data_IF_716476092584
#
_entry.id   IF_716476092584
#
_cell.length_a   1.000
_cell.length_b   1.000
_cell.length_c   1.000
_cell.angle_alpha   90.00
_cell.angle_beta   90.00
_cell.angle_gamma   90.00
#
_symmetry.space_group_name_H-M   'P 1'
#
loop_
_entity.id
_entity.type
_entity.pdbx_description
1 polymer ?
#
# COMPACT_ATOMS: atom_id res chain seq x y z
N UNK A 1 17.30 -59.35 -47.86
CA UNK A 1 17.69 -58.65 -46.31
C UNK A 1 16.70 -57.41 -46.81
N UNK A 2 15.75 -57.00 -45.73
CA UNK A 2 15.46 -55.75 -46.27
C UNK A 2 15.19 -55.11 -44.69
N UNK A 3 16.25 -54.34 -44.56
CA UNK A 3 15.87 -53.67 -43.17
C UNK A 3 15.58 -52.08 -44.12
N UNK A 4 14.25 -51.74 -43.81
CA UNK A 4 13.34 -50.54 -43.78
C UNK A 4 13.46 -49.96 -43.00
N UNK A 5 13.69 -48.78 -43.03
CA UNK A 5 13.34 -47.36 -42.62
C UNK A 5 11.82 -47.40 -41.77
N UNK A 6 12.71 -47.15 -40.60
CA UNK A 6 11.87 -46.98 -39.10
C UNK A 6 12.51 -45.99 -38.32
N UNK A 7 13.56 -45.14 -38.59
CA UNK A 7 14.41 -44.25 -37.71
C UNK A 7 13.78 -42.95 -38.12
N UNK A 8 13.48 -42.77 -39.56
CA UNK A 8 13.10 -41.30 -40.18
C UNK A 8 11.61 -40.81 -39.34
N UNK A 9 10.48 -41.64 -39.21
CA UNK A 9 9.58 -41.21 -38.89
C UNK A 9 9.45 -40.99 -37.48
N UNK A 10 10.16 -41.73 -36.54
CA UNK A 10 10.10 -41.36 -35.14
C UNK A 10 10.65 -40.18 -34.58
N UNK A 11 11.80 -40.05 -35.53
CA UNK A 11 12.21 -38.33 -35.65
C UNK A 11 11.33 -37.25 -35.66
N UNK A 12 10.39 -37.67 -36.65
CA UNK A 12 9.55 -36.51 -37.22
C UNK A 12 8.51 -36.19 -36.07
N UNK A 13 8.77 -37.41 -35.25
CA UNK A 13 7.17 -37.05 -34.55
C UNK A 13 7.18 -36.32 -33.35
N UNK A 14 9.03 -36.89 -32.88
CA UNK A 14 9.58 -36.16 -32.00
C UNK A 14 9.93 -34.38 -32.34
N UNK A 15 10.18 -34.45 -33.19
CA UNK A 15 10.55 -33.11 -33.71
C UNK A 15 8.98 -31.76 -33.47
N UNK A 16 8.14 -33.17 -34.23
CA UNK A 16 6.71 -31.85 -34.52
C UNK A 16 6.07 -32.05 -33.00
N UNK A 17 6.44 -33.03 -32.00
CA UNK A 17 6.14 -33.07 -30.56
C UNK A 17 6.49 -31.99 -29.42
N UNK A 18 7.94 -31.66 -30.07
CA UNK A 18 8.23 -30.58 -29.72
C UNK A 18 8.43 -29.22 -29.79
N UNK A 19 7.56 -29.14 -30.87
CA UNK A 19 6.79 -27.81 -31.51
C UNK A 19 5.39 -27.37 -30.85
N UNK A 20 4.53 -28.75 -29.98
CA UNK A 20 3.62 -28.46 -29.53
C UNK A 20 3.66 -28.06 -28.04
N UNK A 21 5.05 -27.97 -27.60
CA UNK A 21 4.64 -26.91 -26.14
C UNK A 21 4.76 -25.12 -26.30
N UNK A 22 3.35 -24.92 -26.55
CA UNK A 22 2.61 -24.05 -26.50
C UNK A 22 3.38 -23.61 -25.31
N UNK A 23 3.68 -22.21 -24.75
CA UNK A 23 4.15 -21.65 -23.92
C UNK A 23 3.01 -21.17 -23.18
N UNK A 24 2.63 -21.81 -22.01
CA UNK A 24 1.46 -21.67 -21.31
C UNK A 24 1.46 -20.33 -20.60
N UNK A 25 1.02 -19.38 -21.38
CA UNK A 25 0.62 -17.73 -20.68
C UNK A 25 -0.37 -18.11 -19.79
N UNK A 26 -0.12 -17.16 -18.76
CA UNK A 26 -0.85 -17.49 -17.79
C UNK A 26 -0.50 -15.89 -16.85
N UNK A 27 -1.84 -15.47 -16.00
CA UNK A 27 -1.85 -13.84 -15.60
C UNK A 27 -0.63 -13.95 -14.63
N UNK A 28 0.33 -13.24 -14.95
CA UNK A 28 1.16 -12.74 -14.64
C UNK A 28 1.23 -11.22 -14.36
N UNK A 29 2.27 -10.91 -13.13
CA UNK A 29 2.50 -9.55 -12.95
C UNK A 29 1.88 -8.88 -12.03
N UNK A 30 0.86 -9.26 -11.26
CA UNK A 30 -0.13 -8.19 -10.43
C UNK A 30 0.77 -7.58 -9.12
N UNK A 31 0.21 -6.13 -9.83
CA UNK A 31 1.36 -5.14 -9.37
C UNK A 31 0.05 -4.33 -8.12
N UNK A 32 0.43 -4.22 -6.77
CA UNK A 32 -0.43 -3.54 -6.03
C UNK A 32 0.35 -2.04 -5.83
N UNK A 33 0.19 -0.86 -5.67
CA UNK A 33 0.25 0.39 -5.92
C UNK A 33 -0.44 0.78 -4.01
N UNK A 34 0.06 1.08 -2.88
CA UNK A 34 -1.13 1.19 -1.98
C UNK A 34 -0.17 3.14 -1.48
N UNK A 35 -0.23 3.70 -1.70
CA UNK A 35 0.26 4.89 -0.79
C UNK A 35 0.79 4.49 0.57
N UNK A 36 2.12 4.86 1.08
CA UNK A 36 2.70 4.31 1.92
C UNK A 36 2.12 5.06 3.26
N UNK A 37 2.08 6.32 2.94
CA UNK A 37 1.22 7.31 4.12
C UNK A 37 0.28 8.04 3.36
N UNK A 38 -1.41 8.21 4.17
CA UNK A 38 -2.21 9.57 3.70
C UNK A 38 -2.67 10.37 4.83
N UNK A 39 -2.28 11.61 4.67
CA UNK A 39 -3.10 12.54 5.57
C UNK A 39 -4.68 12.49 6.34
N UNK A 40 -5.02 12.38 7.00
CA UNK A 40 -6.05 12.27 7.96
C UNK A 40 -7.19 13.22 6.73
N UNK A 41 -8.31 12.95 6.62
CA UNK A 41 -9.12 13.71 5.70
C UNK A 41 -8.66 13.85 3.87
N UNK A 42 -7.66 13.75 3.60
CA UNK A 42 -7.31 13.41 2.31
C UNK A 42 -8.10 11.78 1.29
N UNK A 43 -7.85 11.83 0.56
CA UNK A 43 -8.27 10.64 -0.38
C UNK A 43 -7.02 9.92 -0.91
N UNK A 44 -7.31 8.46 -0.90
CA UNK A 44 -6.13 7.64 -0.73
C UNK A 44 -6.28 6.73 -2.49
N UNK A 45 -5.62 6.78 -2.91
CA UNK A 45 -5.76 6.15 -4.60
C UNK A 45 -5.30 4.88 -4.26
N UNK A 46 -5.56 4.16 -4.51
CA UNK A 46 -5.08 2.32 -4.73
C UNK A 46 -5.29 2.23 -5.96
N UNK A 47 -3.66 0.93 -6.34
CA UNK A 47 -4.20 0.67 -7.85
C UNK A 47 -3.46 -0.39 -8.04
N UNK A 48 -3.75 -1.32 -8.72
CA UNK A 48 -3.51 -2.79 -9.11
C UNK A 48 -3.83 -2.88 -10.45
N UNK A 49 -2.16 -2.79 -11.07
CA UNK A 49 -1.87 -3.36 -12.28
C UNK A 49 -1.76 -4.99 -12.66
N UNK A 50 -2.42 -5.20 -13.44
CA UNK A 50 -2.02 -6.58 -14.52
C UNK A 50 -2.31 -6.85 -15.04
N UNK A 51 -1.46 -7.91 -15.54
CA UNK A 51 -1.58 -8.75 -17.26
C UNK A 51 -2.23 -9.90 -17.04
N UNK A 52 -3.04 -9.67 -17.98
CA UNK A 52 -4.29 -11.27 -18.17
C UNK A 52 -3.37 -11.74 -19.34
N UNK A 53 -1.88 -11.71 -20.10
CA UNK A 53 -1.26 -12.61 -21.07
C UNK A 53 -2.51 -13.45 -22.00
N UNK A 54 -3.60 -12.71 -22.28
CA UNK A 54 -4.24 -13.09 -23.26
C UNK A 54 -5.59 -13.45 -23.09
N UNK A 55 -5.58 -13.45 -21.72
CA UNK A 55 -7.09 -14.13 -20.89
C UNK A 55 -8.02 -12.90 -21.10
N UNK A 56 -9.28 -13.55 -20.37
CA UNK A 56 -10.42 -12.23 -19.88
C UNK A 56 -10.17 -11.84 -19.04
N UNK A 57 -10.79 -11.31 -18.17
CA UNK A 57 -11.07 -10.97 -17.00
C UNK A 57 -11.75 -11.67 -15.93
N UNK A 58 -12.26 -12.22 -15.19
CA UNK A 58 -13.28 -12.68 -15.22
C UNK A 58 -13.35 -11.28 -13.25
N UNK A 59 -12.63 -11.22 -12.92
CA UNK A 59 -13.25 -10.13 -11.18
C UNK A 59 -11.81 -9.40 -10.98
N UNK A 60 -12.14 -8.33 -10.91
CA UNK A 60 -10.90 -7.87 -9.70
C UNK A 60 -11.49 -7.11 -8.32
N UNK A 61 -11.36 -7.78 -6.94
CA UNK A 61 -11.97 -7.84 -5.70
C UNK A 61 -10.71 -7.06 -5.03
N UNK A 62 -11.12 -5.75 -3.93
CA UNK A 62 -10.44 -5.58 -3.22
C UNK A 62 -10.73 -5.18 -1.54
N UNK A 63 -10.09 -5.89 -0.83
CA UNK A 63 -10.03 -6.19 0.69
C UNK A 63 -8.95 -5.44 1.54
N UNK A 64 -10.08 -4.98 2.49
CA UNK A 64 -9.37 -4.57 3.94
C UNK A 64 -9.12 -5.52 4.71
N UNK A 65 -7.85 -6.00 5.20
CA UNK A 65 -7.83 -6.99 6.02
C UNK A 65 -8.43 -8.74 5.43
N UNK A 66 -9.82 -8.97 6.14
CA UNK A 66 -10.26 -10.20 5.21
C UNK A 66 -11.89 -9.74 4.73
N UNK A 67 -12.12 -8.80 5.06
CA UNK A 67 -13.18 -7.52 4.55
C UNK A 67 -13.19 -7.67 2.74
N UNK A 68 -13.87 -7.81 2.13
CA UNK A 68 -14.25 -7.58 0.77
C UNK A 68 -14.68 -6.30 1.18
N UNK A 69 -14.45 -5.10 0.38
CA UNK A 69 -14.96 -3.87 0.16
C UNK A 69 -15.44 -3.04 -1.12
N UNK A 70 -14.29 -4.04 -2.16
CA UNK A 70 -15.15 -3.49 -3.98
C UNK A 70 -14.59 -4.59 -4.96
N UNK A 71 -15.82 -4.53 -5.48
CA UNK A 71 -15.24 -5.77 -6.79
C UNK A 71 -15.65 -5.17 -8.12
N UNK A 72 -15.13 -5.50 -8.93
CA UNK A 72 -15.38 -5.53 -10.26
C UNK A 72 -15.39 -6.81 -11.01
N UNK A 73 -16.35 -6.66 -11.59
CA UNK A 73 -16.85 -8.26 -12.44
C UNK A 73 -17.06 -7.99 -13.93
N UNK A 74 -16.73 -7.91 -15.44
CA UNK A 74 -17.10 -7.44 -16.38
C UNK A 74 -18.17 -8.30 -17.18
N UNK A 75 -18.52 -9.36 -16.68
CA UNK A 75 -19.20 -9.75 -17.15
C UNK A 75 -20.72 -9.35 -16.52
N UNK A 76 -20.94 -9.15 -14.80
CA UNK A 76 -21.85 -8.94 -14.39
C UNK A 76 -22.39 -8.03 -14.72
N UNK A 77 -23.70 -7.24 -14.12
CA UNK A 77 -24.16 -5.86 -14.40
C UNK A 77 -25.08 -5.64 -13.10
N UNK A 78 -24.91 -4.90 -12.42
CA UNK A 78 -23.52 -3.78 -12.39
C UNK A 78 -22.36 -4.55 -12.18
N UNK A 79 -21.46 -4.19 -13.24
CA UNK A 79 -19.87 -4.47 -13.18
C UNK A 79 -19.39 -4.25 -12.05
N UNK A 80 -19.88 -3.16 -11.20
CA UNK A 80 -19.16 -3.06 -10.03
C UNK A 80 -20.16 -3.00 -8.92
N UNK A 81 -19.47 -3.93 -7.97
CA UNK A 81 -20.71 -3.86 -6.73
C UNK A 81 -19.10 -3.55 -5.11
N UNK A 82 -20.38 -2.65 -4.33
CA UNK A 82 -19.44 -2.22 -3.08
C UNK A 82 -19.85 -3.09 -2.05
N UNK A 83 -19.12 -3.18 -0.72
CA UNK A 83 -19.40 -3.83 0.22
C UNK A 83 -18.87 -2.62 1.38
N UNK A 84 -20.15 -2.04 1.91
CA UNK A 84 -19.91 -1.27 3.20
C UNK A 84 -19.36 -1.98 4.48
N UNK A 85 -18.19 -0.85 4.20
CA UNK A 85 -17.49 -1.32 5.58
C UNK A 85 -16.98 -0.28 6.53
N UNK A 86 -17.26 -0.29 7.98
CA UNK A 86 -17.44 1.01 8.75
C UNK A 86 -16.25 2.12 8.71
N UNK A 87 -16.40 3.36 8.47
CA UNK A 87 -15.25 4.18 8.54
C UNK A 87 -14.54 4.44 7.15
N UNK A 88 -14.52 3.38 6.01
CA UNK A 88 -14.39 3.05 4.00
C UNK A 88 -15.45 3.60 3.55
N UNK A 89 -15.11 4.81 2.49
CA UNK A 89 -15.91 5.35 1.77
C UNK A 89 -15.30 5.09 0.70
N UNK A 90 -15.82 4.74 -0.50
CA UNK A 90 -15.45 4.46 -1.75
C UNK A 90 -15.79 5.45 -3.18
N UNK A 91 -15.04 6.34 -3.53
CA UNK A 91 -15.74 6.61 -4.53
C UNK A 91 -15.43 6.13 -5.82
N UNK A 92 -17.03 5.76 -5.93
CA UNK A 92 -17.65 4.80 -7.48
C UNK A 92 -17.36 6.05 -8.46
N UNK A 93 -17.48 7.02 -8.75
CA UNK A 93 -17.56 7.48 -10.33
C UNK A 93 -15.40 7.77 -10.37
N UNK A 94 -14.66 7.55 -9.53
CA UNK A 94 -13.09 7.54 -9.86
C UNK A 94 -12.75 6.20 -9.12
N UNK A 95 -13.72 5.14 -9.19
CA UNK A 95 -13.15 3.43 -9.29
C UNK A 95 -13.37 2.95 -10.31
N UNK A 96 -12.57 2.08 -10.79
CA UNK A 96 -12.65 1.15 -11.71
C UNK A 96 -12.01 -0.22 -11.80
N UNK A 97 -11.73 -1.01 -12.54
CA UNK A 97 -10.94 -2.13 -12.72
C UNK A 97 -9.79 -2.11 -11.93
N UNK A 98 -8.97 -1.43 -12.33
CA UNK A 98 -7.24 -0.88 -11.78
C UNK A 98 -7.37 0.14 -10.60
N UNK A 99 -8.25 0.47 -10.36
CA UNK A 99 -7.76 1.18 -9.21
C UNK A 99 -9.15 1.60 -8.43
N UNK A 100 -8.88 1.71 -6.77
CA UNK A 100 -10.31 2.23 -5.96
C UNK A 100 -10.14 3.46 -5.15
N UNK A 101 -10.77 4.52 -5.74
CA UNK A 101 -10.33 5.75 -4.49
C UNK A 101 -11.21 5.70 -3.46
N UNK A 102 -10.55 6.04 -1.81
CA UNK A 102 -11.05 5.94 -1.10
C UNK A 102 -11.28 7.53 -0.83
N UNK A 103 -12.55 7.85 -0.13
CA UNK A 103 -12.69 9.58 0.23
C UNK A 103 -12.51 9.80 1.87
N UNK A 104 -11.45 10.59 1.95
CA UNK A 104 -11.82 11.58 3.75
C UNK A 104 -11.40 10.31 4.24
N UNK A 105 -10.20 10.03 4.07
CA UNK A 105 -9.73 8.98 4.40
C UNK A 105 -9.81 8.94 6.90
N UNK A 106 -9.72 8.25 7.59
CA UNK A 106 -9.62 8.52 8.56
C UNK A 106 -8.23 7.02 9.51
N UNK A 107 -7.91 7.87 10.79
CA UNK A 107 -7.30 6.46 10.99
C UNK A 107 -7.42 5.28 11.06
N UNK A 108 -8.84 5.02 11.58
CA UNK A 108 -9.39 3.64 11.79
C UNK A 108 -9.32 2.91 10.65
N UNK A 109 -9.31 3.18 9.31
CA UNK A 109 -9.22 2.65 8.06
C UNK A 109 -7.26 2.11 7.84
N UNK A 110 -6.54 2.55 8.55
CA UNK A 110 -5.30 1.80 8.50
C UNK A 110 -5.16 0.30 8.52
N UNK A 111 -4.29 -0.10 7.85
CA UNK A 111 -3.98 -1.33 7.92
C UNK A 111 -3.79 -2.54 6.18
N UNK A 112 -3.79 -3.38 6.46
CA UNK A 112 -3.18 -4.14 5.27
C UNK A 112 -4.56 -4.32 3.85
N UNK A 113 -4.23 -3.53 2.37
CA UNK A 113 -5.04 -3.35 1.41
C UNK A 113 -4.19 -4.88 0.77
N UNK A 114 -5.77 -5.37 0.24
CA UNK A 114 -5.27 -6.65 -0.46
C UNK A 114 -5.93 -6.13 -2.30
N UNK A 115 -5.54 -6.64 -3.44
CA UNK A 115 -5.75 -6.74 -4.77
C UNK A 115 -6.16 -8.35 -5.04
N UNK A 116 -7.12 -8.89 -5.60
CA UNK A 116 -7.27 -10.25 -6.03
C UNK A 116 -7.58 -10.24 -7.28
N UNK A 117 -6.85 -10.50 -8.27
CA UNK A 117 -7.16 -10.43 -9.72
C UNK A 117 -7.22 -11.72 -10.40
N UNK A 118 -8.24 -12.32 -10.71
CA UNK A 118 -8.93 -13.87 -11.97
C UNK A 118 -9.27 -13.40 -12.66
N UNK A 119 -8.23 -14.37 -13.78
CA UNK A 119 -8.80 -14.48 -14.63
C UNK A 119 -9.75 -15.17 -15.53
N UNK A 120 -10.11 -15.24 -16.65
CA UNK A 120 -11.44 -16.53 -16.91
C UNK A 120 -10.60 -17.79 -17.56
N UNK A 121 -11.54 -18.03 -18.26
CA UNK A 121 -11.51 -19.44 -19.23
C UNK A 121 -10.15 -18.82 -20.16
N UNK A 122 -9.36 -19.35 -20.68
CA UNK A 122 -9.11 -21.58 -20.07
C UNK A 122 -8.43 -21.31 -18.74
N UNK A 123 -7.86 -20.38 -18.36
CA UNK A 123 -6.75 -20.51 -17.20
C UNK A 123 -6.70 -20.87 -15.80
N UNK A 124 -8.21 -19.57 -15.60
CA UNK A 124 -8.97 -19.12 -14.05
C UNK A 124 -7.99 -19.36 -13.59
N UNK A 125 -6.70 -18.18 -13.63
CA UNK A 125 -5.35 -17.96 -12.64
C UNK A 125 -5.91 -16.47 -11.87
N UNK A 126 -5.71 -16.72 -10.74
CA UNK A 126 -6.15 -15.92 -9.46
C UNK A 126 -4.63 -15.56 -8.97
N UNK A 127 -4.26 -14.47 -9.21
CA UNK A 127 -3.27 -13.86 -8.46
C UNK A 127 -3.73 -12.73 -7.12
N UNK A 128 -2.68 -12.53 -5.76
CA UNK A 128 -3.25 -11.78 -4.40
C UNK A 128 -1.93 -10.89 -4.63
N UNK A 129 -1.73 -9.28 -3.89
CA UNK A 129 -0.88 -8.68 -3.67
C UNK A 129 -1.92 -7.84 -2.32
N UNK A 130 -0.79 -7.72 -1.32
CA UNK A 130 -1.06 -6.84 -0.20
C UNK A 130 -0.29 -5.96 0.13
N UNK A 131 -0.69 -4.67 0.58
CA UNK A 131 0.33 -3.49 0.93
C UNK A 131 -0.28 -2.63 2.33
N UNK A 132 0.53 -2.10 3.09
CA UNK A 132 -0.38 -1.69 3.91
C UNK A 132 -0.64 -0.17 3.15
N UNK A 133 -1.92 0.43 4.18
CA UNK A 133 -2.23 1.82 4.07
C UNK A 133 -2.16 2.58 5.33
N UNK A 134 -1.21 3.56 5.97
CA UNK A 134 -1.28 4.18 6.99
C UNK A 134 -1.88 5.70 6.92
N UNK A 135 -2.92 5.90 7.69
CA UNK A 135 -3.63 6.89 7.55
C UNK A 135 -2.70 7.71 8.85
N UNK A 136 -1.71 9.14 8.41
CA UNK A 136 -0.89 10.12 9.51
C UNK A 136 -1.91 11.24 10.01
N UNK A 137 -1.63 11.96 11.02
CA UNK A 137 -1.77 13.38 11.43
C UNK A 137 -0.65 14.33 11.57
N UNK A 138 -0.48 15.14 10.78
CA UNK A 138 0.53 15.66 10.65
C UNK A 138 0.42 17.19 11.95
N UNK A 139 1.28 17.37 12.73
CA UNK A 139 1.41 18.82 14.08
C UNK A 139 1.03 19.90 12.68
N UNK A 140 -0.28 20.66 13.32
CA UNK A 140 -0.59 21.98 12.34
C UNK A 140 0.95 22.86 12.34
N UNK A 141 1.26 23.03 13.39
CA UNK A 141 2.75 23.78 14.06
C UNK A 141 3.81 23.42 13.68
N UNK A 142 5.07 23.86 13.56
CA UNK A 142 6.49 23.40 14.03
C UNK A 142 6.36 23.21 15.52
N UNK A 143 7.38 22.44 15.80
CA UNK A 143 7.73 22.02 17.56
C UNK A 143 8.11 23.56 17.95
N UNK A 144 7.44 23.69 19.49
CA UNK A 144 7.93 24.63 19.81
C UNK A 144 9.08 24.35 21.25
N UNK A 145 10.60 25.22 21.03
CA UNK A 145 11.41 25.81 22.12
C UNK A 145 11.05 26.20 23.27
N UNK A 146 11.04 25.81 24.47
CA UNK A 146 11.01 26.55 25.74
C UNK A 146 11.83 26.42 26.57
N UNK A 147 11.95 27.11 27.07
CA UNK A 147 13.40 26.99 28.73
C UNK A 147 14.90 27.82 28.32
N UNK A 148 14.63 28.26 27.15
CA UNK A 148 16.00 29.21 26.61
C UNK A 148 15.88 30.37 27.22
N UNK A 149 17.34 31.14 27.83
CA UNK A 149 17.40 32.38 28.41
C UNK A 149 17.54 33.04 27.30
N UNK A 150 17.60 34.60 26.93
CA UNK A 150 17.82 35.51 26.11
C UNK A 150 19.26 36.10 26.02
N UNK A 151 20.04 35.62 27.01
CA UNK A 151 21.47 35.62 26.94
C UNK A 151 22.21 34.27 27.95
N UNK A 152 23.14 34.26 27.05
CA UNK A 152 24.51 33.04 27.94
C UNK A 152 25.45 34.13 28.37
N UNK A 153 26.23 33.15 29.44
CA UNK A 153 27.46 33.45 29.81
C UNK A 153 28.48 32.06 29.44
N UNK A 154 29.50 32.19 29.11
CA UNK A 154 30.63 31.26 29.16
C UNK A 154 30.54 30.32 30.70
N UNK A 155 30.20 29.51 30.32
CA UNK A 155 29.76 27.99 31.14
C UNK A 155 28.23 27.60 31.61
N UNK A 156 27.43 28.81 31.20
CA UNK A 156 26.28 28.13 31.57
C UNK A 156 25.57 27.09 30.48
N UNK A 157 24.86 26.10 31.52
CA UNK A 157 24.09 24.70 31.11
C UNK A 157 22.74 25.49 30.13
N UNK A 158 23.15 25.15 28.96
CA UNK A 158 21.66 25.43 28.07
C UNK A 158 20.45 24.10 28.72
N UNK A 159 19.35 24.27 28.81
CA UNK A 159 18.19 23.76 29.06
C UNK A 159 17.42 23.74 28.52
N UNK A 160 16.27 23.47 27.73
CA UNK A 160 15.06 23.46 26.68
C UNK A 160 14.34 22.22 26.63
N UNK A 161 13.22 22.88 26.67
CA UNK A 161 12.44 21.25 26.42
C UNK A 161 11.83 21.77 24.92
N UNK A 162 11.35 20.86 23.98
CA UNK A 162 10.95 20.86 22.42
C UNK A 162 9.75 20.43 22.65
N UNK A 163 8.18 20.45 21.79
CA UNK A 163 7.59 19.72 22.22
C UNK A 163 6.78 19.95 20.67
N UNK A 164 6.25 19.10 20.06
CA UNK A 164 5.47 19.01 18.90
C UNK A 164 3.92 19.06 19.45
N UNK A 165 3.19 19.69 18.32
CA UNK A 165 1.52 19.71 18.51
C UNK A 165 1.50 18.31 18.13
N UNK A 166 0.14 17.69 18.46
CA UNK A 166 -0.75 16.57 18.34
C UNK A 166 -0.39 16.28 17.24
N UNK A 167 0.13 14.72 16.89
CA UNK A 167 0.65 13.92 15.87
C UNK A 167 0.07 12.85 15.99
N UNK A 168 -0.48 11.91 14.53
CA UNK A 168 -0.24 10.47 14.77
C UNK A 168 0.61 9.91 13.71
N UNK A 169 1.69 9.01 13.33
CA UNK A 169 2.13 8.77 14.80
C UNK A 169 2.90 9.75 15.47
N UNK A 170 3.51 9.70 17.25
CA UNK A 170 4.06 10.57 17.44
C UNK A 170 5.37 11.38 16.62
N UNK A 171 5.45 12.71 16.59
CA UNK A 171 6.41 12.91 15.65
C UNK A 171 8.06 12.62 16.39
N UNK A 172 8.88 12.63 15.55
CA UNK A 172 10.21 12.25 16.02
C UNK A 172 10.94 13.78 15.81
N UNK A 173 11.30 14.05 17.04
CA UNK A 173 11.86 15.74 17.51
C UNK A 173 13.85 15.22 17.17
N UNK A 174 14.37 16.21 17.12
CA UNK A 174 16.10 16.22 16.89
C UNK A 174 16.28 17.14 17.14
N UNK A 175 17.40 17.46 18.32
CA UNK A 175 18.19 18.59 18.52
C UNK A 175 19.33 19.23 17.53
N UNK A 176 19.26 20.45 17.11
CA UNK A 176 20.31 20.44 16.50
C UNK A 176 21.12 21.95 16.99
N UNK A 177 22.18 22.22 17.50
CA UNK A 177 22.82 23.57 18.05
C UNK A 177 23.51 24.08 16.90
N UNK A 178 23.34 25.22 16.17
CA UNK A 178 23.42 25.86 14.97
C UNK A 178 24.05 24.86 13.85
N UNK A 179 22.99 23.98 13.43
CA UNK A 179 23.38 23.24 12.40
C UNK A 179 23.95 21.79 13.23
N UNK A 180 24.71 21.67 14.06
CA UNK A 180 25.36 20.48 14.52
C UNK A 180 24.52 19.46 15.46
N UNK A 181 24.38 18.07 15.46
CA UNK A 181 23.26 17.39 16.05
C UNK A 181 24.08 17.44 17.62
N UNK A 182 22.99 17.69 18.32
CA UNK A 182 23.24 17.25 20.23
C UNK A 182 23.90 15.71 19.92
N UNK A 183 24.59 15.66 20.80
CA UNK A 183 24.88 14.41 20.91
C UNK A 183 23.37 13.44 22.05
N UNK A 184 23.26 12.46 22.16
CA UNK A 184 22.49 11.56 22.48
C UNK A 184 22.05 11.70 23.98
N UNK A 185 23.56 11.94 24.31
CA UNK A 185 23.67 11.60 25.91
C UNK A 185 23.18 13.06 26.73
N UNK A 186 22.91 14.13 25.86
CA UNK A 186 22.36 15.16 26.48
C UNK A 186 20.95 15.40 26.00
N UNK A 187 20.28 14.65 25.04
CA UNK A 187 18.90 14.62 25.13
C UNK A 187 18.19 13.02 25.27
N UNK A 188 16.92 14.08 26.35
CA UNK A 188 15.74 13.12 27.63
C UNK A 188 14.48 13.03 26.17
N UNK A 189 14.22 11.81 25.85
CA UNK A 189 12.74 11.91 25.29
C UNK A 189 12.06 11.30 26.23
N UNK A 190 10.66 12.23 26.55
CA UNK A 190 9.36 12.11 26.95
C UNK A 190 8.45 10.88 26.05
N UNK A 191 7.76 10.34 27.04
CA UNK A 191 7.06 9.28 26.13
C UNK A 191 5.60 9.59 25.73
N UNK A 192 5.46 9.97 24.70
CA UNK A 192 4.36 11.14 23.79
C UNK A 192 3.00 10.47 24.48
N UNK A 193 2.42 11.59 25.28
CA UNK A 193 1.41 11.46 25.89
C UNK A 193 -0.16 11.78 24.92
N UNK A 194 -0.88 11.49 25.53
CA UNK A 194 -2.42 11.72 24.33
C UNK A 194 -2.72 12.85 24.59
N UNK A 195 -2.52 13.71 23.34
CA UNK A 195 -3.32 15.01 23.20
C UNK A 195 -4.69 15.29 23.18
N UNK A 196 -5.29 14.78 22.48
CA UNK A 196 -7.01 14.23 22.56
C UNK A 196 -6.97 13.13 22.32
N UNK A 197 -9.08 13.36 22.24
CA UNK A 197 -9.71 11.67 21.90
C UNK A 197 -9.84 11.48 20.55
N UNK A 198 -9.05 11.60 19.83
CA UNK A 198 -8.64 11.54 18.21
C UNK A 198 -7.58 10.33 17.90
N UNK A 199 -6.79 10.28 19.23
CA UNK A 199 -5.91 9.33 19.33
C UNK A 199 -4.12 9.73 18.73
N UNK A 200 -4.08 11.52 19.02
CA UNK A 200 -3.07 12.43 18.85
C UNK A 200 -2.27 11.80 19.74
N UNK A 201 -0.82 12.25 19.69
CA UNK A 201 0.10 12.32 20.65
C UNK A 201 1.12 13.35 20.73
N UNK A 202 1.33 14.06 22.00
CA UNK A 202 2.49 15.01 21.54
C UNK A 202 3.64 14.37 22.20
#
# INVERSE_FOLDING_TARGET
MKMGQKGGVLVLVLLVGLFLIGVVSCLKNVKLKVPRAVVRGQDAVLQCHYDLEGDKLYSVKWYRGNFEFFRYSPGENPKIKQFKLRGLNVNEGESKDTQVVLEKVSQDISGMYSCEVTADQPSFFTDMRTSELKVIDLPKKDPQIDGLKTRYKLEDVLKANCCSEGSYPAANLTWYINGIPVQEKFIWHLEPAIYNEDGLVT
#
